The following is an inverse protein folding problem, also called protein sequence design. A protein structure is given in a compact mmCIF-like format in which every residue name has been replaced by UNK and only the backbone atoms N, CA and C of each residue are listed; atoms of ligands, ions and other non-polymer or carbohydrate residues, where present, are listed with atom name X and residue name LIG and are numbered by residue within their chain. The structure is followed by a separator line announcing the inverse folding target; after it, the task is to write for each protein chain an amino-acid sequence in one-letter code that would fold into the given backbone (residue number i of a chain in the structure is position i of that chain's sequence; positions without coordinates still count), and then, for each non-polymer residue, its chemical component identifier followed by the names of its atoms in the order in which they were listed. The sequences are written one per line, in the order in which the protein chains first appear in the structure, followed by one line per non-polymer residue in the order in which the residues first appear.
data_IF_632848915266
#
_entry.id   IF_632848915266
#
_cell.length_a   1.000
_cell.length_b   1.000
_cell.length_c   1.000
_cell.angle_alpha   90.00
_cell.angle_beta   90.00
_cell.angle_gamma   90.00
#
_symmetry.space_group_name_H-M   'P 1'
#
loop_
_entity.id
_entity.type
_entity.pdbx_description
1 polymer ?
#
# COMPACT_ATOMS: atom_id res chain seq x y z
N UNK A 1 1.19 26.86 -18.09
CA UNK A 1 1.19 26.14 -19.09
C UNK A 1 0.77 24.20 -19.26
N UNK A 2 -0.13 24.53 -20.12
CA UNK A 2 -0.35 23.12 -20.74
C UNK A 2 -0.67 21.67 -19.75
N UNK A 3 -1.67 21.47 -19.73
CA UNK A 3 -2.74 20.42 -19.38
C UNK A 3 -2.32 19.59 -20.71
N UNK A 4 -1.67 18.40 -20.11
CA UNK A 4 -1.46 17.44 -20.80
C UNK A 4 -1.72 16.17 -20.39
N UNK A 5 -3.16 16.30 -21.31
CA UNK A 5 -3.81 15.12 -21.91
C UNK A 5 -3.51 13.98 -21.44
N UNK A 6 -5.14 13.12 -20.37
CA UNK A 6 -5.53 12.09 -20.44
C UNK A 6 -6.07 11.65 -21.77
N UNK A 7 -5.67 11.59 -22.50
CA UNK A 7 -5.59 10.64 -23.92
C UNK A 7 -5.62 9.21 -23.48
N UNK A 8 -6.62 8.77 -24.52
CA UNK A 8 -6.69 7.20 -23.71
C UNK A 8 -5.57 6.51 -24.50
N UNK A 9 -4.05 6.60 -23.53
CA UNK A 9 -2.77 6.29 -24.16
C UNK A 9 -3.71 4.47 -23.94
N UNK A 10 -3.29 4.10 -25.08
CA UNK A 10 -3.72 2.54 -25.64
C UNK A 10 -2.49 2.16 -24.35
N UNK A 11 -2.83 1.40 -23.24
CA UNK A 11 -2.25 0.78 -21.85
C UNK A 11 -1.26 -0.39 -22.64
N UNK A 12 -0.66 -0.88 -22.88
CA UNK A 12 0.19 -2.06 -23.59
C UNK A 12 1.26 -3.13 -22.57
N UNK A 13 1.61 -2.47 -21.51
CA UNK A 13 2.20 -2.41 -20.35
C UNK A 13 2.32 -2.20 -19.11
N UNK A 14 1.85 -2.91 -18.31
CA UNK A 14 1.74 -2.81 -16.98
C UNK A 14 2.08 -2.95 -15.81
N UNK A 15 2.78 -2.44 -15.09
CA UNK A 15 3.62 -3.31 -13.62
C UNK A 15 2.42 -2.87 -12.67
N UNK A 16 2.09 -4.18 -11.81
CA UNK A 16 1.93 -3.85 -11.14
C UNK A 16 2.30 -5.00 -9.61
N UNK A 17 2.33 -4.23 -8.37
CA UNK A 17 2.77 -4.73 -7.29
C UNK A 17 2.31 -4.80 -5.93
N UNK A 18 2.02 -5.90 -4.96
CA UNK A 18 1.56 -6.05 -4.26
C UNK A 18 2.46 -6.56 -3.17
N UNK A 19 2.51 -5.47 -1.78
CA UNK A 19 3.40 -5.72 -1.06
C UNK A 19 2.67 -6.32 0.18
N UNK A 20 2.99 -7.58 0.07
CA UNK A 20 1.88 -8.73 1.36
C UNK A 20 3.18 -8.04 3.36
N UNK A 21 2.37 -9.26 3.55
CA UNK A 21 3.18 -8.88 4.99
C UNK A 21 4.62 -9.62 5.19
N UNK A 22 4.72 -11.15 3.91
CA UNK A 22 6.00 -11.32 4.16
C UNK A 22 6.90 -11.69 2.31
N UNK A 23 5.97 -10.53 1.43
CA UNK A 23 6.72 -11.12 0.41
C UNK A 23 6.26 -9.93 -0.58
N UNK A 24 6.99 -9.38 -1.42
CA UNK A 24 6.49 -8.25 -2.11
C UNK A 24 6.57 -9.22 -3.44
N UNK A 25 5.35 -8.97 -4.50
CA UNK A 25 5.45 -9.87 -5.53
C UNK A 25 4.85 -8.68 -6.64
N UNK A 26 5.50 -8.43 -7.54
CA UNK A 26 5.41 -7.70 -9.04
C UNK A 26 5.03 -8.36 -10.08
N UNK A 27 4.10 -8.05 -10.96
CA UNK A 27 3.61 -8.83 -11.91
C UNK A 27 3.85 -7.84 -12.91
N UNK A 28 3.88 -8.25 -14.12
CA UNK A 28 4.10 -7.49 -15.06
C UNK A 28 2.91 -8.09 -16.31
N UNK A 29 2.14 -7.13 -16.67
CA UNK A 29 0.68 -7.63 -17.54
C UNK A 29 1.16 -6.68 -18.92
N UNK A 30 1.29 -7.40 -20.04
CA UNK A 30 1.28 -7.42 -21.21
C UNK A 30 -0.29 -7.21 -22.10
N UNK A 31 -0.17 -6.56 -23.28
CA UNK A 31 -1.43 -6.25 -24.07
C UNK A 31 -0.88 -7.53 -25.68
N UNK A 32 -1.07 -8.50 -25.66
CA UNK A 32 -1.12 -9.28 -26.73
C UNK A 32 -2.01 -9.50 -27.93
N UNK A 33 -1.93 -9.62 -29.35
CA UNK A 33 -3.08 -10.22 -30.02
C UNK A 33 -4.38 -10.57 -29.66
N UNK A 34 -3.74 -11.39 -28.27
CA UNK A 34 -4.92 -12.61 -27.94
C UNK A 34 -5.57 -11.70 -26.82
N UNK A 35 -5.67 -10.13 -26.15
CA UNK A 35 -5.65 -9.68 -25.19
C UNK A 35 -4.72 -9.64 -24.10
N UNK A 36 -4.98 -9.17 -22.86
CA UNK A 36 -3.76 -8.49 -21.80
C UNK A 36 -3.67 -10.27 -21.33
N UNK A 37 -2.37 -10.10 -20.87
CA UNK A 37 -1.76 -11.86 -20.07
C UNK A 37 -0.40 -11.22 -18.93
N UNK A 38 -0.83 -12.01 -17.93
CA UNK A 38 0.68 -11.90 -17.01
C UNK A 38 1.54 -12.46 -17.50
N UNK A 39 2.86 -12.07 -18.43
CA UNK A 39 3.69 -12.39 -18.95
C UNK A 39 4.78 -12.89 -18.21
N UNK A 40 5.30 -12.26 -16.99
CA UNK A 40 5.91 -12.22 -15.93
C UNK A 40 5.70 -12.10 -14.39
N UNK A 41 6.52 -12.45 -13.58
CA UNK A 41 6.61 -12.24 -11.96
C UNK A 41 7.52 -12.24 -11.24
N UNK A 42 7.86 -11.60 -10.55
CA UNK A 42 9.10 -11.26 -9.74
C UNK A 42 8.68 -11.43 -8.17
N UNK A 43 8.99 -11.72 -7.51
CA UNK A 43 8.86 -11.87 -5.77
C UNK A 43 9.90 -11.68 -5.43
N UNK A 44 10.23 -11.04 -4.02
CA UNK A 44 11.00 -10.52 -2.97
C UNK A 44 10.96 -10.62 -1.45
N UNK A 45 11.48 -10.87 -0.76
CA UNK A 45 10.60 -10.69 1.28
C UNK A 45 10.70 -9.03 1.22
N UNK A 46 9.50 -9.04 1.76
CA UNK A 46 9.27 -7.66 2.14
C UNK A 46 9.86 -7.38 3.14
N UNK A 47 10.20 -5.61 3.10
CA UNK A 47 11.21 -5.22 4.08
C UNK A 47 10.69 -4.06 5.54
N UNK A 48 9.31 -4.37 5.23
CA UNK A 48 8.65 -3.31 5.96
C UNK A 48 9.14 -3.38 7.74
N UNK A 49 9.49 -4.45 8.31
CA UNK A 49 10.06 -4.53 9.33
C UNK A 49 11.33 -4.32 9.46
N UNK A 50 11.88 -4.01 11.06
CA UNK A 50 13.05 -3.92 11.39
C UNK A 50 14.14 -4.77 10.92
N UNK A 51 15.56 -4.83 10.40
CA UNK A 51 16.07 -3.59 10.40
C UNK A 51 15.62 -2.68 9.50
N UNK A 52 15.60 -2.99 8.29
CA UNK A 52 15.43 -1.79 6.76
C UNK A 52 14.30 -1.68 7.14
N UNK A 53 13.05 -1.97 7.64
CA UNK A 53 11.76 -0.95 7.70
C UNK A 53 11.83 0.16 6.20
N UNK A 54 11.89 -0.41 5.71
CA UNK A 54 11.10 0.38 4.50
C UNK A 54 11.09 -0.85 3.21
N UNK A 55 9.91 -0.61 2.88
CA UNK A 55 9.21 -1.82 1.91
C UNK A 55 9.34 -1.45 0.63
N UNK A 56 10.47 -0.10 0.34
CA UNK A 56 10.53 -0.10 -1.40
C UNK A 56 11.73 -0.97 -1.74
N UNK A 57 12.43 -1.28 -0.82
CA UNK A 57 13.71 -2.19 -1.10
C UNK A 57 13.51 -3.16 -1.11
N UNK A 58 12.16 -3.81 -0.72
CA UNK A 58 11.52 -5.09 -1.28
C UNK A 58 10.92 -5.16 -2.60
N UNK A 59 10.17 -4.39 -2.90
CA UNK A 59 9.49 -3.76 -4.00
C UNK A 59 10.75 -3.75 -5.46
N UNK A 60 11.54 -2.73 -4.86
CA UNK A 60 12.89 -2.93 -6.02
C UNK A 60 13.39 -3.78 -6.40
N UNK A 61 13.71 -5.10 -5.66
CA UNK A 61 14.39 -6.16 -5.66
C UNK A 61 13.09 -7.24 -6.62
N UNK A 62 11.82 -7.35 -6.59
CA UNK A 62 11.14 -7.76 -7.26
C UNK A 62 10.89 -7.34 -7.96
N UNK A 63 10.89 -5.52 -8.83
CA UNK A 63 11.51 -5.23 -9.94
C UNK A 63 12.59 -5.69 -10.90
N UNK A 64 13.80 -5.69 -10.09
CA UNK A 64 15.29 -6.31 -10.66
C UNK A 64 14.89 -7.54 -10.99
N UNK A 65 13.61 -8.45 -10.65
CA UNK A 65 13.78 -9.77 -11.12
C UNK A 65 13.16 -9.73 -12.16
N UNK A 66 11.75 -9.16 -11.95
CA UNK A 66 11.07 -8.91 -13.80
C UNK A 66 11.69 -8.39 -15.02
N UNK A 67 13.08 -7.18 -14.78
CA UNK A 67 13.53 -6.80 -15.11
C UNK A 67 14.46 -7.49 -16.41
N UNK A 68 15.82 -8.42 -15.21
CA UNK A 68 15.93 -9.62 -15.76
C UNK A 68 14.85 -10.85 -16.36
N UNK A 69 14.08 -11.59 -15.79
CA UNK A 69 13.21 -12.38 -16.72
C UNK A 69 12.48 -11.75 -17.97
N UNK A 70 12.08 -10.42 -17.96
CA UNK A 70 11.68 -10.10 -19.28
C UNK A 70 12.42 -9.35 -19.96
N UNK A 71 13.97 -9.21 -19.74
CA UNK A 71 14.93 -8.50 -20.66
C UNK A 71 14.39 -6.85 -21.04
N UNK A 72 13.11 -6.39 -20.49
CA UNK A 72 12.87 -5.34 -20.61
C UNK A 72 13.26 -4.41 -19.44
N UNK A 73 13.78 -3.16 -20.18
CA UNK A 73 14.37 -2.54 -18.48
C UNK A 73 13.35 -1.29 -18.58
N UNK A 74 13.18 -1.47 -16.78
CA UNK A 74 11.51 -1.12 -16.14
C UNK A 74 12.45 0.04 -15.13
N UNK A 75 13.56 -0.37 -14.06
CA UNK A 75 13.86 0.30 -13.92
C UNK A 75 14.77 1.87 -13.80
N UNK A 76 14.92 3.31 -13.83
CA UNK A 76 16.06 4.25 -14.61
C UNK A 76 17.24 4.24 -13.50
N UNK A 77 18.37 4.61 -14.49
CA UNK A 77 19.86 4.46 -13.62
C UNK A 77 20.08 5.34 -12.52
N UNK A 78 18.99 6.20 -12.48
CA UNK A 78 19.07 7.94 -11.23
C UNK A 78 17.93 8.26 -11.19
N UNK A 79 16.97 7.90 -10.21
CA UNK A 79 15.52 8.17 -10.12
C UNK A 79 15.56 9.55 -9.51
N UNK A 80 14.51 10.33 -10.12
CA UNK A 80 14.31 11.81 -9.73
C UNK A 80 12.92 11.32 -9.30
N UNK A 81 12.18 10.64 -8.41
CA UNK A 81 10.82 10.42 -7.87
C UNK A 81 10.03 8.88 -8.56
N UNK A 82 10.01 8.99 -9.23
CA UNK A 82 9.05 7.54 -9.64
C UNK A 82 10.41 6.67 -10.33
N UNK A 83 10.90 5.19 -9.79
CA UNK A 83 12.09 4.76 -10.09
C UNK A 83 11.90 4.13 -11.56
N UNK A 84 10.57 3.87 -12.32
CA UNK A 84 10.76 3.60 -13.89
C UNK A 84 10.55 4.27 -15.16
N UNK A 85 11.45 3.79 -15.69
CA UNK A 85 11.10 4.13 -17.00
C UNK A 85 10.12 4.14 -17.72
N UNK A 86 9.64 5.54 -18.47
CA UNK A 86 8.26 5.22 -19.22
C UNK A 86 8.33 5.23 -20.52
N UNK A 87 7.25 4.55 -20.97
CA UNK A 87 7.33 3.66 -22.54
C UNK A 87 7.04 5.25 -22.96
N UNK A 88 7.75 5.83 -24.31
CA UNK A 88 7.32 7.03 -24.64
C UNK A 88 6.15 6.62 -25.75
N UNK A 89 6.12 5.88 -26.56
CA UNK A 89 5.41 5.40 -27.24
C UNK A 89 4.46 3.81 -26.98
N UNK A 90 3.22 3.23 -27.53
CA UNK A 90 2.92 1.89 -27.53
C UNK A 90 3.21 1.23 -28.39
N UNK A 91 4.03 -0.21 -27.36
CA UNK A 91 4.61 -0.69 -27.76
C UNK A 91 6.27 -0.57 -28.28
N UNK A 92 6.50 0.13 -27.53
CA UNK A 92 8.21 0.02 -26.91
C UNK A 92 8.33 -1.06 -26.24
N UNK A 93 9.92 -1.40 -26.19
CA UNK A 93 10.34 -3.18 -25.42
C UNK A 93 10.97 -2.34 -24.66
N UNK A 94 11.12 -1.38 -23.46
CA UNK A 94 11.32 -0.88 -22.73
C UNK A 94 10.06 -0.13 -21.89
N UNK A 95 10.53 0.07 -20.92
CA UNK A 95 9.91 0.98 -19.94
C UNK A 95 8.17 0.38 -19.34
N UNK A 96 7.02 1.37 -18.73
CA UNK A 96 5.94 0.77 -18.82
C UNK A 96 5.23 1.76 -19.21
N UNK A 97 3.96 1.94 -19.77
CA UNK A 97 2.78 2.90 -19.44
C UNK A 97 2.13 2.64 -18.39
N UNK A 98 2.11 2.08 -17.43
CA UNK A 98 1.80 2.18 -16.08
C UNK A 98 1.89 1.35 -14.84
N UNK A 99 2.19 2.14 -13.57
CA UNK A 99 2.52 1.07 -12.83
C UNK A 99 1.12 1.44 -11.47
N UNK A 100 0.76 0.31 -10.95
CA UNK A 100 0.13 0.21 -9.89
C UNK A 100 0.62 -0.71 -8.57
N UNK A 101 -0.16 0.01 -7.39
CA UNK A 101 0.41 -1.02 -6.29
C UNK A 101 -0.45 -1.27 -5.49
N UNK A 102 -0.67 -2.19 -4.57
CA UNK A 102 -1.24 -2.54 -3.62
C UNK A 102 -0.45 -2.95 -2.27
N UNK A 103 -1.22 -2.46 -1.21
CA UNK A 103 0.09 -2.68 -0.08
C UNK A 103 -1.03 -3.13 1.08
N UNK A 104 -0.71 -4.40 1.86
CA UNK A 104 -0.77 -4.65 3.29
C UNK A 104 0.36 -5.02 4.12
N UNK A 105 1.86 -5.04 3.96
CA UNK A 105 2.77 -5.20 4.69
C UNK A 105 3.06 -4.43 5.66
N UNK A 106 2.38 -3.16 6.35
CA UNK A 106 2.40 -2.83 7.13
C UNK A 106 1.22 -3.21 8.53
N UNK A 107 0.40 -4.63 8.42
CA UNK A 107 -0.36 -4.98 9.18
C UNK A 107 -1.70 -4.46 9.33
N UNK A 108 -2.29 -4.77 10.12
CA UNK A 108 -3.67 -3.67 10.65
C UNK A 108 -3.77 -2.97 11.34
N UNK A 109 -3.66 -1.50 10.76
CA UNK A 109 -3.99 -0.59 10.51
C UNK A 109 -4.82 -0.25 12.16
N UNK A 110 -3.45 0.17 13.30
CA UNK A 110 -3.69 -0.09 15.16
C UNK A 110 -4.03 1.18 15.21
N UNK A 111 -5.39 0.97 15.88
CA UNK A 111 -6.42 2.25 15.87
C UNK A 111 -6.64 2.52 17.51
N UNK A 112 -7.25 3.39 18.22
CA UNK A 112 -7.95 3.48 19.37
C UNK A 112 -9.48 4.45 18.92
N UNK A 113 -10.64 4.06 19.28
CA UNK A 113 -11.93 4.35 19.05
C UNK A 113 -12.53 5.14 20.28
N UNK A 114 -13.13 6.17 19.92
CA UNK A 114 -13.55 7.00 20.73
C UNK A 114 -14.95 7.26 20.05
N UNK A 115 -15.84 7.69 21.29
CA UNK A 115 -17.32 8.04 20.93
C UNK A 115 -18.04 8.63 22.35
N UNK A 116 -19.31 9.11 22.24
CA UNK A 116 -20.17 9.71 23.17
C UNK A 116 -20.51 8.59 23.99
N UNK A 117 -20.63 7.42 24.38
CA UNK A 117 -21.70 6.50 25.41
C UNK A 117 -21.04 5.32 24.58
N UNK A 118 -20.25 4.71 25.79
CA UNK A 118 -19.47 3.55 25.25
C UNK A 118 -20.60 2.01 24.83
N UNK A 119 -21.45 2.08 25.08
CA UNK A 119 -22.53 1.13 24.70
C UNK A 119 -23.07 1.51 23.59
N UNK A 120 -23.00 3.19 22.63
CA UNK A 120 -23.87 3.01 21.99
C UNK A 120 -22.82 3.40 20.88
N UNK A 121 -22.20 4.73 20.55
CA UNK A 121 -21.40 5.01 19.87
C UNK A 121 -20.16 4.61 20.00
N UNK A 122 -19.18 4.40 20.41
CA UNK A 122 -18.35 3.75 20.69
C UNK A 122 -17.80 2.04 20.36
N UNK A 123 -19.32 1.02 21.07
CA UNK A 123 -19.10 -0.32 20.04
C UNK A 123 -19.47 0.24 19.08
N UNK A 124 -20.17 0.92 18.67
CA UNK A 124 -20.46 0.72 16.74
C UNK A 124 -19.77 1.00 16.33
N UNK A 125 -18.57 2.33 16.58
CA UNK A 125 -17.34 2.84 15.98
C UNK A 125 -16.13 1.43 15.82
N UNK A 126 -16.31 0.84 17.32
CA UNK A 126 -15.47 -0.63 17.24
C UNK A 126 -15.81 -2.01 16.11
N UNK A 127 -17.17 -1.92 16.45
CA UNK A 127 -17.62 -2.84 15.08
C UNK A 127 -17.28 -2.73 13.90
N UNK A 128 -17.50 -1.28 13.74
CA UNK A 128 -16.81 -1.00 11.95
C UNK A 128 -15.77 -0.92 11.95
N UNK A 129 -14.80 -0.39 12.58
CA UNK A 129 -13.05 -0.57 12.45
C UNK A 129 -12.91 -1.78 12.59
N UNK A 130 -13.49 -2.62 13.17
CA UNK A 130 -12.75 -4.11 13.34
C UNK A 130 -13.39 -4.77 11.82
N UNK A 131 -14.82 -4.39 11.32
CA UNK A 131 -15.43 -5.06 10.27
C UNK A 131 -14.54 -4.29 8.98
N UNK A 132 -13.65 -3.55 9.14
CA UNK A 132 -13.06 -2.96 7.87
C UNK A 132 -11.37 -3.47 7.92
N UNK A 133 -11.35 -4.01 9.14
CA UNK A 133 -9.59 -5.19 9.08
C UNK A 133 -8.84 -4.16 10.22
N UNK A 134 -9.00 -3.15 10.87
CA UNK A 134 -8.61 -2.56 11.26
C UNK A 134 -8.19 -3.44 12.96
N UNK A 135 -6.88 -3.10 13.30
CA UNK A 135 -7.01 -3.50 14.37
C UNK A 135 -6.82 -2.42 15.63
N UNK A 136 -8.36 -2.91 16.71
CA UNK A 136 -8.64 -1.82 17.45
C UNK A 136 -8.03 -2.16 18.74
N UNK A 137 -6.75 -1.77 19.62
CA UNK A 137 -6.23 -0.84 20.90
C UNK A 137 -6.78 -0.89 21.55
N UNK A 138 -7.83 0.28 22.16
CA UNK A 138 -8.50 0.56 22.65
C UNK A 138 -9.66 1.47 22.70
N UNK A 139 -10.92 1.24 23.34
CA UNK A 139 -12.03 1.79 22.95
C UNK A 139 -12.25 2.91 24.53
N UNK A 140 -13.02 4.93 24.04
CA UNK A 140 -13.11 5.17 25.38
C UNK A 140 -13.94 6.25 24.64
N UNK A 141 -14.65 6.65 26.19
CA UNK A 141 -16.10 7.33 25.77
C UNK A 141 -16.13 8.43 26.92
N UNK A 142 -16.87 9.56 26.47
CA UNK A 142 -17.22 10.57 27.43
C UNK A 142 -17.65 10.21 28.93
N UNK A 143 -18.78 8.32 28.76
CA UNK A 143 -18.52 7.90 30.33
C UNK A 143 -18.11 6.89 30.43
N UNK A 144 -16.73 7.37 30.40
CA UNK A 144 -15.57 6.30 30.53
C UNK A 144 -15.54 6.06 32.22
N UNK A 145 -15.06 4.95 32.59
CA UNK A 145 -14.60 4.50 34.28
C UNK A 145 -13.61 4.99 34.48
N UNK A 146 -12.70 5.05 33.60
CA UNK A 146 -11.09 5.59 34.06
C UNK A 146 -11.02 6.60 34.27
N UNK A 147 -10.18 7.04 34.64
CA UNK A 147 -9.57 8.69 35.08
C UNK A 147 -9.02 9.21 33.88
N UNK A 148 -8.99 10.68 33.76
CA UNK A 148 -8.37 11.16 32.59
C UNK A 148 -7.05 11.32 32.56
N UNK A 149 -6.32 11.25 33.84
CA UNK A 149 -5.13 11.18 33.40
C UNK A 149 -4.67 9.11 32.93
N UNK A 150 -5.03 8.38 33.07
CA UNK A 150 -4.84 6.86 33.13
C UNK A 150 -5.53 6.87 31.32
N UNK A 151 -6.40 7.57 31.19
CA UNK A 151 -6.68 7.42 29.67
C UNK A 151 -4.89 8.05 28.87
N UNK A 152 -4.56 9.17 29.13
CA UNK A 152 -3.60 10.09 28.95
C UNK A 152 -2.60 8.79 28.62
N UNK A 153 -2.24 8.82 30.22
CA UNK A 153 -0.68 7.51 29.69
C UNK A 153 -1.44 6.26 29.03
N UNK A 154 -2.36 5.49 29.45
CA UNK A 154 -2.90 4.30 28.12
C UNK A 154 -2.75 5.03 26.52
N UNK A 155 -3.10 6.14 26.00
CA UNK A 155 -2.78 6.47 24.89
C UNK A 155 -1.28 6.80 24.12
N UNK A 156 -0.71 7.08 25.38
CA UNK A 156 1.10 7.21 24.66
C UNK A 156 1.67 6.10 25.23
N UNK A 157 1.25 5.31 25.54
CA UNK A 157 1.72 3.86 25.58
C UNK A 157 1.39 3.13 24.60
N UNK A 158 0.23 3.03 24.40
CA UNK A 158 -0.01 2.37 23.10
C UNK A 158 0.34 2.60 22.18
N UNK A 159 0.40 4.11 21.64
CA UNK A 159 0.97 4.64 20.39
C UNK A 159 0.11 4.81 19.19
N UNK A 160 -1.15 4.43 19.24
CA UNK A 160 -2.13 4.22 18.18
C UNK A 160 -1.73 4.84 16.87
N UNK A 161 -1.79 4.41 15.31
CA UNK A 161 -1.34 5.08 13.92
C UNK A 161 -2.73 5.60 14.02
N UNK A 162 -4.06 5.58 14.40
CA UNK A 162 -5.13 6.19 14.21
C UNK A 162 -5.85 6.81 15.32
N UNK A 163 -6.80 7.47 15.54
CA UNK A 163 -7.83 7.63 16.54
C UNK A 163 -9.12 7.90 15.48
N UNK A 164 -10.14 6.73 15.90
CA UNK A 164 -11.40 6.84 15.24
C UNK A 164 -12.18 7.89 16.20
N UNK A 165 -12.69 8.74 15.81
CA UNK A 165 -13.89 9.64 17.13
C UNK A 165 -15.26 9.22 16.68
N UNK A 166 -16.36 9.27 16.45
CA UNK A 166 -17.60 8.77 16.37
C UNK A 166 -18.85 9.14 17.42
N UNK A 167 -19.85 10.10 17.09
CA UNK A 167 -21.16 10.66 17.79
C UNK A 167 -21.91 9.97 17.49
#
# INVERSE_FOLDING_TARGET
MANQRTEKQELRCVLVTDCGSTTTKALLFEKTDKGWRQTFRGEAPTTVENPVADVTVGALNAFEEIQELSGRKLLQDSPNGVPFEVSEHAGDAEGIDLYLSTSSAGGGLQMIVSGIVQDISTQSAARAALGAGAIVLDEIAADDSREEYELIERIRHIKPDIVLIAG
#
